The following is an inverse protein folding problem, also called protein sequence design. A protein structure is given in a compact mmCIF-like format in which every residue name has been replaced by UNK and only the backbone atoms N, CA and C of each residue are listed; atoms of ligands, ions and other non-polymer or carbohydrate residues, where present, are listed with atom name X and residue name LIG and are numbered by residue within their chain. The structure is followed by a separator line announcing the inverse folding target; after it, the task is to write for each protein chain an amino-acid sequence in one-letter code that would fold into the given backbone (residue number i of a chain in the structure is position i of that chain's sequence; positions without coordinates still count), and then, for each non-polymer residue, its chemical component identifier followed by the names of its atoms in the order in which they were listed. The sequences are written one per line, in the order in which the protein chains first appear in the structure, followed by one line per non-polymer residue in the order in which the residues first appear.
data_IF_481965141458
#
_entry.id   IF_481965141458
#
_cell.length_a   1.000
_cell.length_b   1.000
_cell.length_c   1.000
_cell.angle_alpha   90.00
_cell.angle_beta   90.00
_cell.angle_gamma   90.00
#
_symmetry.space_group_name_H-M   'P 1'
#
loop_
_entity.id
_entity.type
_entity.pdbx_description
1 polymer ?
#
# COMPACT_ATOMS: atom_id res chain seq x y z
N UNK A 1 -36.59 -33.14 4.64
CA UNK A 1 -35.67 -31.80 4.35
C UNK A 1 -35.08 -31.29 5.11
N UNK A 2 -35.08 -31.70 6.56
CA UNK A 2 -34.29 -31.05 7.84
C UNK A 2 -33.03 -31.27 8.08
N UNK A 3 -32.14 -31.82 7.20
CA UNK A 3 -30.73 -32.54 7.31
C UNK A 3 -29.74 -31.43 6.89
N UNK A 4 -30.29 -30.66 5.75
CA UNK A 4 -29.29 -30.01 4.52
C UNK A 4 -28.71 -28.66 5.38
N UNK A 5 -29.68 -28.11 6.17
CA UNK A 5 -29.58 -26.89 7.09
C UNK A 5 -28.69 -26.86 8.04
N UNK A 6 -28.34 -27.60 8.53
CA UNK A 6 -26.82 -28.01 10.29
C UNK A 6 -26.04 -27.97 9.35
N UNK A 7 -25.90 -28.61 8.15
CA UNK A 7 -24.35 -28.55 7.81
C UNK A 7 -24.00 -27.34 7.36
N UNK A 8 -24.93 -26.82 6.35
CA UNK A 8 -24.53 -25.25 6.18
C UNK A 8 -24.22 -24.42 6.90
N UNK A 9 -24.76 -24.22 8.26
CA UNK A 9 -24.66 -23.68 9.31
C UNK A 9 -23.31 -23.92 9.57
N UNK A 10 -22.40 -25.03 9.88
CA UNK A 10 -21.43 -25.34 10.04
C UNK A 10 -20.26 -25.08 9.01
N UNK A 11 -20.85 -24.92 8.37
CA UNK A 11 -19.79 -24.58 7.21
C UNK A 11 -19.53 -23.31 7.10
N UNK A 12 -20.07 -22.18 7.08
CA UNK A 12 -20.85 -20.91 7.18
C UNK A 12 -19.82 -20.65 8.71
N UNK A 13 -19.88 -21.02 9.90
CA UNK A 13 -19.34 -20.81 10.92
C UNK A 13 -17.75 -20.99 10.94
N UNK A 14 -17.57 -22.35 10.00
CA UNK A 14 -16.13 -22.89 10.66
C UNK A 14 -14.98 -22.39 9.32
N UNK A 15 -15.87 -21.83 8.11
CA UNK A 15 -15.44 -21.33 7.32
C UNK A 15 -15.09 -19.75 6.82
N UNK A 16 -16.54 -19.54 6.94
CA UNK A 16 -16.74 -17.78 5.86
C UNK A 16 -16.25 -16.58 7.16
N UNK A 17 -17.04 -17.10 8.65
CA UNK A 17 -16.41 -16.46 9.61
C UNK A 17 -15.18 -16.23 10.21
N UNK A 18 -14.47 -16.86 9.76
CA UNK A 18 -12.81 -16.62 10.30
C UNK A 18 -12.39 -15.98 9.15
N UNK A 19 -12.43 -16.33 7.94
CA UNK A 19 -11.99 -15.45 6.96
C UNK A 19 -12.83 -13.54 7.14
N UNK A 20 -13.51 -13.59 7.17
CA UNK A 20 -14.46 -12.28 7.27
C UNK A 20 -13.52 -11.60 8.57
N UNK A 21 -13.37 -12.40 9.55
CA UNK A 21 -12.50 -11.84 10.38
C UNK A 21 -11.80 -11.47 10.55
N UNK A 22 -10.63 -11.98 9.36
CA UNK A 22 -8.91 -11.73 8.98
C UNK A 22 -8.98 -10.46 8.24
N UNK A 23 -10.80 -10.51 7.31
CA UNK A 23 -10.74 -9.07 6.60
C UNK A 23 -11.13 -7.85 7.34
N UNK A 24 -11.92 -8.10 8.55
CA UNK A 24 -12.13 -7.03 9.22
C UNK A 24 -10.73 -6.45 10.13
N UNK A 25 -9.82 -7.55 10.55
CA UNK A 25 -8.48 -7.13 10.99
C UNK A 25 -7.63 -6.54 10.44
N UNK A 26 -7.47 -6.38 8.98
CA UNK A 26 -6.93 -6.19 7.78
C UNK A 26 -7.40 -4.68 7.03
N UNK A 27 -8.67 -4.55 7.29
CA UNK A 27 -9.63 -3.56 7.36
C UNK A 27 -8.96 -2.61 8.22
N UNK A 28 -9.36 -2.18 9.53
CA UNK A 28 -9.11 -1.67 10.70
C UNK A 28 -7.34 -1.24 10.83
N UNK A 29 -6.26 -2.05 10.05
CA UNK A 29 -5.16 -2.27 9.58
C UNK A 29 -4.54 -1.13 8.93
N UNK A 30 -5.66 -0.94 7.96
CA UNK A 30 -5.13 0.08 6.58
C UNK A 30 -6.89 0.91 6.07
N UNK A 31 -6.64 2.14 7.24
CA UNK A 31 -8.05 2.67 6.77
C UNK A 31 -8.19 3.89 5.76
N UNK A 32 -8.77 3.04 4.87
CA UNK A 32 -8.96 4.20 3.88
C UNK A 32 -8.71 3.19 2.10
N UNK A 33 -8.18 2.05 2.21
CA UNK A 33 -7.96 1.24 1.08
C UNK A 33 -9.22 0.68 0.78
N UNK A 34 -9.78 1.51 0.25
CA UNK A 34 -11.07 0.67 -1.31
C UNK A 34 -11.21 -0.80 -1.45
N UNK A 35 -9.84 -1.16 -1.85
CA UNK A 35 -9.45 -2.44 -2.47
C UNK A 35 -9.50 -3.25 -1.55
N UNK A 36 -9.67 -2.84 0.09
CA UNK A 36 -9.87 -3.67 0.85
C UNK A 36 -11.86 -3.72 1.05
N UNK A 37 -12.49 -3.12 0.69
CA UNK A 37 -13.97 -3.19 0.67
C UNK A 37 -14.04 -4.96 0.60
N UNK A 38 -14.98 -5.52 1.67
CA UNK A 38 -14.60 -6.72 2.18
C UNK A 38 -15.65 -7.31 0.66
N UNK A 39 -14.89 -8.51 -0.22
CA UNK A 39 -15.06 -8.59 -1.39
C UNK A 39 -15.12 -10.09 -1.09
N UNK A 40 -16.72 -10.82 -0.96
CA UNK A 40 -16.79 -12.32 -0.55
C UNK A 40 -16.03 -13.12 -1.09
N UNK A 41 -15.38 -12.77 -2.43
CA UNK A 41 -14.26 -13.63 -3.09
C UNK A 41 -13.04 -13.77 -1.58
N UNK A 42 -12.71 -12.42 -1.70
CA UNK A 42 -11.39 -12.53 -0.44
C UNK A 42 -11.80 -12.91 1.06
N UNK A 43 -13.10 -13.04 1.21
CA UNK A 43 -13.44 -13.34 2.84
C UNK A 43 -12.84 -14.92 2.29
N UNK A 44 -14.13 -15.67 1.50
CA UNK A 44 -13.68 -17.36 0.98
C UNK A 44 -12.18 -17.49 1.37
N UNK A 45 -11.52 -16.89 0.35
CA UNK A 45 -9.64 -17.35 0.15
C UNK A 45 -9.34 -17.24 1.53
N UNK A 46 -9.46 -15.87 2.39
CA UNK A 46 -8.90 -15.62 3.33
C UNK A 46 -8.89 -16.96 4.34
N UNK A 47 -10.77 -17.41 4.12
CA UNK A 47 -11.31 -18.26 5.08
C UNK A 47 -10.67 -19.86 4.71
N UNK A 48 -10.45 -20.07 3.50
CA UNK A 48 -9.75 -21.32 3.24
C UNK A 48 -8.23 -21.52 3.31
N UNK A 49 -7.67 -20.65 3.72
CA UNK A 49 -6.54 -20.06 4.60
C UNK A 49 -6.73 -20.61 5.41
N UNK A 50 -7.30 -19.92 6.00
CA UNK A 50 -7.42 -19.85 7.52
C UNK A 50 -7.73 -21.49 8.32
N UNK A 51 -8.79 -22.17 7.20
CA UNK A 51 -9.28 -23.72 7.46
C UNK A 51 -7.89 -24.37 6.88
N UNK A 52 -7.28 -24.66 6.36
CA UNK A 52 -6.26 -25.04 5.59
C UNK A 52 -5.03 -25.25 6.81
N UNK A 53 -4.80 -24.23 7.41
CA UNK A 53 -3.75 -23.80 8.32
C UNK A 53 -4.02 -24.48 9.30
N UNK A 54 -5.40 -24.24 9.70
CA UNK A 54 -5.97 -24.89 11.16
C UNK A 54 -6.17 -26.10 11.04
N UNK A 55 -6.79 -26.84 10.17
CA UNK A 55 -6.87 -28.39 10.00
C UNK A 55 -5.27 -29.11 9.86
N UNK A 56 -4.38 -28.66 9.36
CA UNK A 56 -3.32 -28.71 9.27
C UNK A 56 -2.29 -28.76 10.58
N UNK A 57 -2.14 -27.36 11.35
CA UNK A 57 -1.55 -27.13 12.68
C UNK A 57 -2.32 -27.90 13.60
N UNK A 58 -3.65 -28.29 13.68
CA UNK A 58 -4.77 -29.00 14.76
C UNK A 58 -4.38 -30.27 14.65
N UNK A 59 -4.29 -30.52 13.65
CA UNK A 59 -4.39 -32.39 13.37
C UNK A 59 -2.80 -32.63 13.68
N UNK A 60 -1.74 -32.03 13.74
CA UNK A 60 -0.36 -32.16 13.45
C UNK A 60 -0.21 -32.84 15.45
N UNK A 61 -0.75 -32.13 16.08
CA UNK A 61 -0.55 -32.28 17.83
C UNK A 61 -1.27 -33.89 17.79
N UNK A 62 -2.33 -33.93 16.82
CA UNK A 62 -3.06 -35.14 17.70
C UNK A 62 -2.37 -36.36 16.46
N UNK A 63 -2.16 -36.76 15.67
CA UNK A 63 -1.19 -37.51 14.93
C UNK A 63 0.09 -37.89 15.56
N UNK A 64 0.98 -36.36 16.29
CA UNK A 64 1.69 -36.77 17.11
C UNK A 64 1.81 -36.64 18.83
N UNK A 65 0.58 -36.37 18.91
CA UNK A 65 -0.19 -36.50 20.18
C UNK A 65 -0.39 -38.47 20.62
N UNK A 66 -0.89 -38.75 19.32
CA UNK A 66 -0.80 -40.51 19.53
C UNK A 66 0.60 -40.95 19.55
N UNK A 67 1.14 -40.36 19.18
CA UNK A 67 3.14 -40.60 19.60
C UNK A 67 3.62 -40.75 20.89
N UNK A 68 2.92 -39.23 21.66
CA UNK A 68 2.86 -38.71 22.54
C UNK A 68 2.38 -39.56 24.03
N UNK A 69 1.18 -39.27 23.64
CA UNK A 69 -0.27 -40.01 24.09
C UNK A 69 0.41 -41.20 25.15
N UNK A 70 1.28 -42.56 24.41
CA UNK A 70 1.65 -43.46 24.86
C UNK A 70 2.78 -43.26 25.91
N UNK A 71 3.06 -41.64 26.06
CA UNK A 71 4.10 -41.53 27.10
C UNK A 71 3.37 -40.76 28.43
N UNK A 72 2.31 -40.32 28.30
CA UNK A 72 1.34 -39.36 29.40
C UNK A 72 -0.10 -40.36 29.71
N UNK A 73 0.02 -41.41 29.25
CA UNK A 73 -1.05 -42.02 29.33
C UNK A 73 -1.40 -42.72 31.11
N UNK A 74 -0.44 -42.45 32.34
CA UNK A 74 -0.65 -43.43 33.70
C UNK A 74 -1.99 -42.88 34.09
N UNK A 75 -2.06 -41.14 33.98
CA UNK A 75 -2.48 -40.15 35.52
C UNK A 75 -3.35 -40.24 35.33
N UNK A 76 -4.54 -40.18 34.05
CA UNK A 76 -5.88 -40.57 34.00
C UNK A 76 -6.58 -42.03 33.98
N UNK A 77 -5.62 -43.15 33.68
CA UNK A 77 -6.48 -44.14 34.23
C UNK A 77 -6.24 -44.79 35.76
N UNK A 78 -4.85 -44.38 36.30
CA UNK A 78 -5.17 -44.00 37.47
C UNK A 78 -6.52 -43.81 38.41
N UNK A 79 -7.75 -42.95 37.87
CA UNK A 79 -8.96 -42.78 38.33
C UNK A 79 -10.05 -43.65 37.74
N UNK A 80 -9.45 -43.97 36.56
CA UNK A 80 -10.62 -45.34 36.19
C UNK A 80 -11.22 -46.61 37.14
N UNK A 81 -9.52 -46.64 37.63
CA UNK A 81 -9.42 -48.06 38.64
C UNK A 81 -10.18 -47.93 39.77
N UNK A 82 -10.33 -46.28 40.58
CA UNK A 82 -10.81 -46.34 41.83
C UNK A 82 -12.15 -45.71 41.55
N UNK A 83 -12.98 -46.25 41.61
CA UNK A 83 -14.50 -46.47 42.56
C UNK A 83 -14.98 -45.39 43.02
N UNK A 84 -16.10 -44.71 42.03
CA UNK A 84 -17.48 -44.93 42.90
C UNK A 84 -18.30 -43.63 41.90
N UNK A 85 -19.62 -43.98 41.62
CA UNK A 85 -19.75 -43.94 39.69
C UNK A 85 -20.59 -42.78 39.42
N UNK A 86 -20.55 -41.38 40.07
CA UNK A 86 -21.80 -40.72 39.35
C UNK A 86 -20.86 -39.15 39.54
N UNK A 87 -20.24 -39.06 40.12
CA UNK A 87 -19.45 -37.13 40.55
C UNK A 87 -18.61 -37.46 39.33
N UNK A 88 -17.78 -38.35 39.34
CA UNK A 88 -16.05 -38.25 38.38
C UNK A 88 -16.58 -37.91 36.83
N UNK A 89 -17.36 -38.59 36.28
CA UNK A 89 -17.58 -38.14 35.25
C UNK A 89 -18.43 -37.25 34.63
N UNK A 90 -19.04 -36.51 35.32
CA UNK A 90 -19.76 -35.09 35.18
C UNK A 90 -18.69 -34.16 34.96
N UNK A 91 -17.88 -34.47 36.20
CA UNK A 91 -16.50 -33.24 35.78
C UNK A 91 -15.53 -33.54 34.53
N UNK A 92 -15.34 -34.69 34.59
CA UNK A 92 -14.17 -35.37 33.37
C UNK A 92 -15.16 -34.60 31.96
N UNK A 93 -16.17 -34.73 31.85
CA UNK A 93 -16.84 -34.57 30.66
C UNK A 93 -16.36 -33.01 30.83
N UNK A 94 -17.22 -32.17 31.55
CA UNK A 94 -16.90 -30.56 31.49
C UNK A 94 -15.40 -30.03 31.59
N UNK A 95 -14.37 -30.82 31.94
CA UNK A 95 -13.20 -30.23 31.92
C UNK A 95 -12.83 -30.47 30.06
N UNK A 96 -13.62 -31.79 29.23
CA UNK A 96 -13.17 -32.04 27.93
C UNK A 96 -13.63 -31.14 27.17
N UNK A 97 -15.15 -30.33 27.56
CA UNK A 97 -15.67 -29.65 27.21
C UNK A 97 -15.15 -28.45 26.94
N UNK A 98 -14.92 -27.75 28.10
CA UNK A 98 -14.09 -26.46 28.59
C UNK A 98 -12.81 -26.59 27.83
N UNK A 99 -11.79 -27.81 27.32
CA UNK A 99 -10.71 -27.86 26.69
C UNK A 99 -11.09 -27.53 25.42
N UNK A 100 -12.20 -28.26 24.51
CA UNK A 100 -12.59 -28.10 23.32
C UNK A 100 -13.01 -26.98 22.62
N UNK A 101 -14.04 -26.22 23.79
CA UNK A 101 -14.56 -24.91 23.04
C UNK A 101 -13.20 -23.55 23.35
N UNK A 102 -12.36 -23.89 24.64
CA UNK A 102 -11.23 -22.99 24.63
C UNK A 102 -10.22 -22.98 23.42
N UNK A 103 -10.34 -23.93 22.70
CA UNK A 103 -9.17 -24.39 21.84
C UNK A 103 -9.83 -24.18 20.01
N UNK A 104 -11.59 -24.11 20.21
CA UNK A 104 -12.25 -23.62 19.16
C UNK A 104 -12.15 -22.08 19.30
N UNK A 105 -12.12 -21.99 20.51
CA UNK A 105 -12.48 -20.13 20.65
C UNK A 105 -10.55 -19.51 20.02
N UNK A 106 -10.13 -20.29 20.41
CA UNK A 106 -8.11 -19.76 20.15
C UNK A 106 -7.92 -19.72 18.65
N UNK A 107 -8.86 -21.19 17.99
CA UNK A 107 -8.45 -21.10 16.22
C UNK A 107 -9.32 -20.59 15.39
N UNK A 108 -10.40 -19.70 15.88
CA UNK A 108 -11.58 -19.04 15.30
C UNK A 108 -11.16 -17.46 15.51
N UNK A 109 -10.82 -17.30 16.64
CA UNK A 109 -10.94 -15.73 16.82
C UNK A 109 -9.67 -15.43 16.87
N UNK A 110 -8.36 -16.04 17.84
CA UNK A 110 -7.38 -15.44 18.04
C UNK A 110 -6.12 -15.78 16.60
N UNK A 111 -6.44 -16.84 16.12
CA UNK A 111 -5.45 -17.21 15.31
C UNK A 111 -5.43 -16.24 13.61
N UNK A 112 -6.92 -16.26 13.26
CA UNK A 112 -6.92 -15.21 12.25
C UNK A 112 -6.35 -14.20 12.37
N UNK A 113 -7.02 -13.60 13.51
CA UNK A 113 -6.49 -12.26 13.74
C UNK A 113 -4.44 -11.91 13.71
N UNK A 114 -4.46 -13.13 14.92
CA UNK A 114 -2.66 -13.14 14.75
C UNK A 114 -1.59 -13.59 13.40
N UNK A 115 -2.64 -14.04 12.47
CA UNK A 115 -2.02 -14.55 11.15
C UNK A 115 -2.34 -12.73 10.11
N UNK A 116 -3.37 -12.05 10.36
CA UNK A 116 -3.72 -10.66 9.56
C UNK A 116 -2.53 -10.00 10.20
N UNK A 117 -2.25 -9.91 11.46
CA UNK A 117 -0.75 -9.27 11.88
C UNK A 117 0.68 -9.63 11.06
N UNK A 118 0.73 -10.91 11.22
CA UNK A 118 2.06 -11.41 10.87
C UNK A 118 1.89 -11.62 9.00
N UNK A 119 0.68 -11.44 8.34
CA UNK A 119 0.76 -11.21 6.84
C UNK A 119 0.92 -9.41 5.97
N UNK A 120 0.57 -8.34 7.60
CA UNK A 120 1.13 -7.17 7.41
C UNK A 120 2.28 -7.17 7.70
N UNK A 121 3.54 -7.46 8.56
CA UNK A 121 4.57 -7.30 8.74
C UNK A 121 5.59 -7.76 7.83
N UNK A 122 5.15 -8.98 7.10
CA UNK A 122 5.51 -9.57 6.21
C UNK A 122 5.45 -8.81 4.65
N UNK A 123 4.22 -8.31 4.54
CA UNK A 123 4.05 -7.43 3.38
C UNK A 123 4.85 -6.08 3.59
N UNK A 124 5.03 -5.60 4.63
CA UNK A 124 5.51 -3.91 5.01
C UNK A 124 7.15 -4.50 4.65
N UNK A 125 8.07 -5.46 4.93
CA UNK A 125 9.14 -5.98 4.90
C UNK A 125 9.26 -6.19 3.69
N UNK A 126 8.65 -6.92 3.40
CA UNK A 126 8.57 -7.01 0.96
C UNK A 126 8.81 -5.78 0.67
N UNK A 127 7.72 -4.78 0.98
CA UNK A 127 7.82 -3.50 0.44
C UNK A 127 9.05 -2.58 0.84
N UNK A 128 9.56 -2.73 2.19
CA UNK A 128 10.71 -1.66 2.42
C UNK A 128 11.93 -2.95 1.43
N UNK A 129 12.21 -3.92 1.42
CA UNK A 129 12.86 -4.41 0.49
C UNK A 129 12.91 -4.29 -1.16
N UNK A 130 11.71 -3.40 -1.83
CA UNK A 130 11.88 -3.53 -2.93
C UNK A 130 11.09 -4.51 -3.58
N UNK A 131 10.74 -5.85 -2.70
CA UNK A 131 10.56 -6.90 -3.82
C UNK A 131 8.97 -6.88 -4.10
N UNK A 132 7.91 -5.82 -2.85
CA UNK A 132 6.89 -5.76 -3.71
C UNK A 132 6.68 -4.38 -3.90
N UNK A 133 6.48 -3.92 -5.24
CA UNK A 133 5.54 -2.24 -5.00
C UNK A 133 4.83 -2.05 -4.22
N UNK A 134 4.40 -1.49 -3.61
CA UNK A 134 3.18 -1.18 -3.01
C UNK A 134 2.25 -0.56 -3.82
N UNK A 135 1.51 -1.27 -5.01
CA UNK A 135 0.82 -0.70 -6.07
C UNK A 135 0.57 0.75 -6.11
N UNK A 136 2.08 1.36 -7.09
CA UNK A 136 2.10 2.51 -7.82
C UNK A 136 1.26 2.09 -9.23
N UNK A 137 0.64 3.15 -9.12
CA UNK A 137 0.02 3.10 -10.55
C UNK A 137 0.92 3.46 -11.25
N UNK A 138 0.80 2.58 -12.81
CA UNK A 138 1.49 2.90 -13.98
C UNK A 138 2.25 4.58 -13.89
N UNK A 139 1.15 5.38 -13.98
CA UNK A 139 1.00 7.03 -13.82
C UNK A 139 1.73 7.30 -12.54
N UNK A 140 1.89 6.63 -11.41
CA UNK A 140 3.31 7.08 -10.11
C UNK A 140 4.80 6.52 -10.35
N UNK A 141 4.36 5.47 -11.34
CA UNK A 141 5.95 4.83 -11.50
C UNK A 141 6.96 5.64 -12.45
N UNK A 142 5.73 6.26 -13.47
CA UNK A 142 6.08 7.30 -15.02
C UNK A 142 6.10 8.95 -14.29
N UNK A 143 5.57 9.37 -13.63
CA UNK A 143 5.91 10.42 -12.54
C UNK A 143 7.21 10.26 -12.05
N UNK A 144 7.16 9.33 -11.11
CA UNK A 144 8.64 9.63 -10.00
C UNK A 144 9.64 9.06 -10.70
N UNK A 145 9.38 8.14 -11.48
CA UNK A 145 10.72 8.08 -12.40
C UNK A 145 11.22 9.48 -13.26
N UNK A 146 9.93 10.34 -13.40
CA UNK A 146 10.49 11.76 -14.06
C UNK A 146 11.09 12.60 -13.28
N UNK A 147 10.37 12.47 -12.04
CA UNK A 147 10.53 13.55 -10.43
C UNK A 147 11.87 12.86 -10.03
N UNK A 148 12.66 11.75 -10.28
CA UNK A 148 13.91 11.29 -9.68
C UNK A 148 15.05 11.66 -10.51
N UNK A 149 14.72 11.92 -11.80
CA UNK A 149 15.75 12.65 -12.53
C UNK A 149 15.74 14.19 -12.45
N UNK A 150 14.92 14.79 -11.73
CA UNK A 150 15.39 16.16 -11.49
C UNK A 150 14.81 17.20 -12.84
N UNK A 151 14.40 16.60 -13.86
CA UNK A 151 14.66 17.48 -14.99
C UNK A 151 13.02 17.82 -15.15
N UNK A 152 12.55 19.14 -14.86
CA UNK A 152 10.90 19.41 -15.27
C UNK A 152 10.75 19.34 -16.87
N UNK A 153 9.48 19.47 -17.03
CA UNK A 153 8.56 18.57 -18.06
C UNK A 153 7.29 19.26 -17.88
N UNK A 154 6.72 19.41 -19.18
CA UNK A 154 5.55 19.74 -19.72
C UNK A 154 4.42 18.72 -19.38
N UNK A 155 3.32 18.52 -18.77
CA UNK A 155 2.37 17.76 -19.29
C UNK A 155 1.31 18.62 -19.42
N UNK A 156 0.73 17.85 -21.09
CA UNK A 156 -0.45 18.27 -22.01
C UNK A 156 -1.24 17.07 -21.90
N UNK A 157 -2.60 17.70 -20.94
CA UNK A 157 -3.76 16.89 -20.36
C UNK A 157 -4.72 16.95 -21.46
N UNK A 158 -5.38 16.07 -21.87
CA UNK A 158 -6.55 15.82 -22.91
C UNK A 158 -7.54 15.45 -22.17
N UNK A 159 -8.36 16.77 -21.79
CA UNK A 159 -9.77 16.39 -20.83
C UNK A 159 -11.00 15.93 -21.77
N UNK A 160 -11.73 15.34 -21.04
CA UNK A 160 -12.87 14.54 -21.24
C UNK A 160 -13.94 14.87 -22.50
N UNK A 161 -14.01 16.44 -22.56
CA UNK A 161 -14.79 17.21 -23.87
C UNK A 161 -13.72 17.43 -24.65
N UNK A 162 -12.81 16.17 -25.05
CA UNK A 162 -11.65 16.71 -26.08
C UNK A 162 -10.86 17.90 -25.89
N UNK A 163 -10.73 18.81 -25.16
CA UNK A 163 -9.95 20.16 -24.86
C UNK A 163 -8.85 19.48 -24.06
N UNK A 164 -7.74 20.14 -24.80
CA UNK A 164 -5.75 19.99 -24.11
C UNK A 164 -5.95 21.03 -23.07
N UNK A 165 -4.73 21.04 -22.01
CA UNK A 165 -4.69 21.74 -20.89
C UNK A 165 -3.34 21.73 -20.88
N UNK A 166 -1.77 22.63 -21.27
CA UNK A 166 -0.88 22.38 -20.93
C UNK A 166 -0.36 23.10 -19.24
N UNK A 167 0.59 22.42 -18.65
CA UNK A 167 0.97 23.77 -18.14
C UNK A 167 2.55 22.72 -17.13
N UNK A 168 3.30 23.27 -16.54
CA UNK A 168 4.92 22.88 -16.40
C UNK A 168 4.64 22.15 -15.13
N UNK A 169 5.18 21.52 -15.15
CA UNK A 169 5.69 20.68 -14.09
C UNK A 169 7.63 20.38 -13.22
N UNK A 170 7.18 21.24 -12.42
CA UNK A 170 8.76 21.58 -11.75
C UNK A 170 8.46 21.86 -10.52
N UNK A 171 9.55 22.74 -10.05
CA UNK A 171 9.42 22.39 -8.36
C UNK A 171 8.08 22.24 -7.12
N UNK A 172 7.49 23.34 -7.77
CA UNK A 172 6.24 23.30 -6.59
C UNK A 172 4.95 22.50 -7.18
N UNK A 173 5.08 22.02 -8.67
CA UNK A 173 4.01 20.91 -9.02
C UNK A 173 4.24 19.95 -8.15
N UNK A 174 2.90 19.52 -8.07
CA UNK A 174 2.35 18.31 -6.80
C UNK A 174 1.22 17.03 -7.78
N UNK A 175 2.07 15.66 -7.86
CA UNK A 175 1.19 14.49 -8.33
C UNK A 175 0.69 13.96 -7.42
N UNK A 176 -0.51 13.59 -6.97
CA UNK A 176 -1.37 12.99 -5.91
C UNK A 176 -0.79 11.49 -5.94
N UNK A 177 0.07 11.27 -5.74
CA UNK A 177 1.03 9.47 -5.50
C UNK A 177 0.22 8.67 -4.08
N UNK A 178 -1.00 9.27 -3.83
CA UNK A 178 -2.04 8.23 -3.21
C UNK A 178 -2.65 7.36 -4.13
N UNK A 179 -2.86 6.36 -4.13
CA UNK A 179 -3.48 5.65 -4.57
C UNK A 179 -4.53 5.88 -5.31
N UNK A 180 -5.16 5.72 -6.60
CA UNK A 180 -5.94 6.24 -7.92
C UNK A 180 -6.45 8.16 -7.51
N UNK A 181 -5.61 8.81 -6.86
CA UNK A 181 -6.11 10.05 -6.63
C UNK A 181 -5.69 10.74 -8.31
N UNK A 182 -4.83 10.24 -8.83
CA UNK A 182 -4.09 10.99 -9.95
C UNK A 182 -4.21 12.15 -10.15
N UNK A 183 -4.17 13.15 -9.28
CA UNK A 183 -4.41 14.78 -9.44
C UNK A 183 -3.49 15.04 -9.26
N UNK A 184 -3.20 16.15 -10.42
CA UNK A 184 -1.94 16.74 -10.81
C UNK A 184 -2.36 18.36 -10.12
N UNK A 185 -1.08 19.15 -9.57
CA UNK A 185 -1.09 20.55 -9.68
C UNK A 185 0.42 20.76 -10.19
N UNK A 186 -0.05 21.71 -11.91
CA UNK A 186 0.92 21.84 -12.34
C UNK A 186 1.26 23.28 -12.19
N UNK A 187 2.51 23.75 -11.56
CA UNK A 187 2.82 25.55 -11.14
C UNK A 187 2.38 26.46 -11.89
N UNK A 188 2.61 26.20 -13.62
CA UNK A 188 2.16 27.47 -14.29
C UNK A 188 1.07 26.44 -15.42
N UNK A 189 0.61 27.05 -15.90
CA UNK A 189 -0.53 26.93 -17.07
C UNK A 189 0.46 27.50 -18.08
N UNK A 190 0.41 27.24 -19.25
CA UNK A 190 1.16 26.83 -20.38
C UNK A 190 0.21 27.08 -21.63
N UNK A 191 -0.13 27.85 -22.76
CA UNK A 191 -1.12 28.38 -23.68
C UNK A 191 -0.35 27.03 -24.44
N UNK A 192 -1.33 26.69 -25.55
CA UNK A 192 -1.21 25.42 -25.90
C UNK A 192 -2.13 25.57 -27.06
N UNK A 193 -1.83 25.43 -28.83
CA UNK A 193 -1.84 26.61 -30.03
C UNK A 193 -3.37 25.02 -30.01
N UNK A 194 -4.36 25.20 -31.04
CA UNK A 194 -4.88 23.73 -31.79
C UNK A 194 -4.15 22.80 -32.36
N UNK A 195 -2.91 22.93 -33.14
CA UNK A 195 -2.04 22.15 -33.67
C UNK A 195 -1.13 21.36 -32.56
N UNK A 196 -1.22 21.95 -31.37
CA UNK A 196 -0.55 21.37 -30.47
C UNK A 196 0.79 22.36 -30.01
N UNK A 197 1.08 23.30 -30.91
CA UNK A 197 2.31 23.97 -30.00
C UNK A 197 2.15 24.49 -29.18
N UNK A 198 2.99 24.44 -28.44
CA UNK A 198 3.55 25.31 -27.24
C UNK A 198 3.60 26.84 -27.35
N UNK A 199 3.03 27.96 -27.06
CA UNK A 199 3.20 29.27 -26.74
C UNK A 199 4.17 30.09 -25.72
N UNK A 200 4.42 29.40 -24.73
CA UNK A 200 4.59 30.35 -23.33
C UNK A 200 3.80 29.78 -22.46
N UNK A 201 3.79 30.57 -20.81
CA UNK A 201 3.29 30.42 -19.85
C UNK A 201 2.33 31.27 -19.85
N UNK A 202 0.99 31.34 -19.46
CA UNK A 202 -0.01 31.94 -19.38
C UNK A 202 0.08 32.87 -18.02
N UNK A 203 0.20 34.37 -18.11
CA UNK A 203 0.59 35.62 -17.57
C UNK A 203 -0.35 35.29 -16.26
N UNK A 204 0.23 35.51 -15.44
CA UNK A 204 -0.81 35.84 -13.80
C UNK A 204 -1.54 34.26 -13.40
N UNK A 205 -0.88 33.28 -13.95
CA UNK A 205 -1.15 31.97 -13.53
C UNK A 205 -0.90 31.72 -12.22
N UNK A 206 -2.03 31.72 -11.36
CA UNK A 206 -1.44 30.64 -10.04
C UNK A 206 -1.12 29.36 -10.10
N UNK A 207 -1.10 28.30 -10.91
CA UNK A 207 -1.19 26.92 -11.30
C UNK A 207 -2.66 26.62 -12.17
N UNK A 208 -2.02 25.54 -12.50
CA UNK A 208 -3.28 24.38 -12.65
C UNK A 208 -3.57 23.25 -11.76
N UNK A 209 -4.87 23.04 -11.23
CA UNK A 209 -5.34 21.48 -10.78
C UNK A 209 -5.87 21.28 -11.73
N UNK A 210 -5.60 19.56 -11.87
CA UNK A 210 -5.98 18.77 -12.99
C UNK A 210 -6.60 17.58 -12.03
N UNK A 211 -7.92 17.39 -11.84
CA UNK A 211 -8.33 16.21 -10.87
C UNK A 211 -8.16 14.85 -11.57
N UNK A 212 -8.00 13.56 -11.54
CA UNK A 212 -7.80 12.25 -11.65
C UNK A 212 -8.61 12.43 -12.80
N UNK A 213 -9.98 12.63 -12.29
CA UNK A 213 -11.07 12.49 -12.99
C UNK A 213 -11.63 12.99 -14.11
N UNK A 214 -10.88 14.44 -14.25
CA UNK A 214 -10.85 15.54 -15.24
C UNK A 214 -10.22 15.15 -16.37
N UNK A 215 -9.13 14.12 -16.93
CA UNK A 215 -8.48 13.92 -17.95
C UNK A 215 -8.64 12.37 -18.52
N UNK A 216 -8.68 12.30 -19.62
CA UNK A 216 -8.01 11.03 -20.05
C UNK A 216 -7.15 10.08 -20.21
N UNK A 217 -6.11 11.31 -21.21
CA UNK A 217 -4.53 10.89 -21.04
C UNK A 217 -3.76 12.09 -20.40
N UNK A 218 -2.28 11.73 -20.37
CA UNK A 218 -1.57 12.92 -20.66
C UNK A 218 0.08 12.75 -20.95
N UNK A 219 0.03 13.52 -21.40
CA UNK A 219 1.34 13.31 -22.81
C UNK A 219 2.67 14.11 -22.01
N UNK A 220 3.64 13.78 -21.32
CA UNK A 220 5.30 13.94 -20.77
C UNK A 220 5.98 14.50 -21.40
N UNK A 221 6.38 15.92 -22.14
CA UNK A 221 6.77 16.19 -22.95
C UNK A 221 8.23 17.24 -22.50
N UNK A 222 9.76 16.60 -21.94
CA UNK A 222 10.78 17.17 -21.78
C UNK A 222 10.97 18.01 -22.44
N UNK A 223 11.18 19.24 -21.19
CA UNK A 223 11.97 20.49 -21.70
C UNK A 223 13.62 20.05 -21.79
N UNK A 224 13.96 20.49 -22.92
CA UNK A 224 15.30 20.33 -23.28
C UNK A 224 16.08 21.86 -22.58
N UNK A 225 16.26 22.03 -21.71
CA UNK A 225 17.17 22.96 -21.15
C UNK A 225 18.34 22.84 -22.24
N UNK A 226 18.78 24.04 -23.30
CA UNK A 226 19.54 24.41 -23.93
C UNK A 226 20.75 25.29 -22.90
N UNK A 227 20.95 24.68 -22.03
CA UNK A 227 21.92 25.02 -21.09
C UNK A 227 22.66 26.03 -21.95
N UNK A 228 22.41 27.40 -21.79
CA UNK A 228 23.65 28.48 -22.20
C UNK A 228 24.31 28.28 -20.92
N UNK A 229 25.11 27.64 -20.83
CA UNK A 229 26.20 27.52 -19.67
C UNK A 229 27.51 28.11 -20.82
N UNK A 230 27.19 28.73 -22.09
CA UNK A 230 27.74 29.58 -22.41
C UNK A 230 27.95 31.09 -22.47
N UNK A 231 26.84 31.64 -21.74
CA UNK A 231 26.89 32.96 -21.51
C UNK A 231 26.93 33.43 -20.06
N UNK A 232 27.60 32.91 -19.13
CA UNK A 232 28.03 32.29 -17.69
C UNK A 232 29.27 32.64 -17.57
N UNK A 233 29.77 31.89 -18.67
CA UNK A 233 31.55 32.34 -19.23
C UNK A 233 32.14 33.61 -19.70
N UNK A 234 31.53 34.48 -20.01
CA UNK A 234 31.68 36.04 -20.56
C UNK A 234 32.86 36.35 -19.74
N UNK A 235 33.86 36.23 -19.84
CA UNK A 235 35.36 36.96 -19.12
C UNK A 235 34.70 38.26 -18.72
N UNK A 236 34.69 38.72 -17.76
CA UNK A 236 35.14 40.34 -17.60
C UNK A 236 36.49 40.67 -18.09
N UNK A 237 36.83 41.15 -19.00
CA UNK A 237 37.90 41.66 -19.17
C UNK A 237 37.81 43.17 -18.87
N UNK A 238 38.03 43.15 -17.73
CA UNK A 238 38.39 44.57 -16.91
C UNK A 238 39.08 45.43 -17.42
N UNK A 239 38.55 46.90 -18.14
CA UNK A 239 39.42 47.56 -18.67
C UNK A 239 39.54 48.67 -17.56
N UNK A 240 41.06 49.27 -17.67
CA UNK A 240 41.73 50.21 -17.07
C UNK A 240 41.76 50.66 -15.93
N UNK A 241 43.06 50.10 -15.56
CA UNK A 241 44.25 50.59 -14.46
C UNK A 241 45.18 51.21 -15.27
N UNK A 242 44.80 52.22 -15.93
CA UNK A 242 46.32 52.47 -16.94
C UNK A 242 46.74 54.05 -15.46
N UNK A 243 47.02 54.12 -14.84
CA UNK A 243 47.73 55.38 -14.12
C UNK A 243 48.82 55.85 -14.47
N UNK A 244 48.33 56.78 -15.30
CA UNK A 244 49.03 57.74 -15.76
C UNK A 244 49.62 59.20 -14.89
N UNK A 245 51.10 59.27 -14.55
CA UNK A 245 51.63 60.32 -13.50
C UNK A 245 52.33 61.38 -14.42
N UNK A 246 51.65 62.10 -14.68
CA UNK A 246 51.98 63.55 -14.95
C UNK A 246 51.71 64.34 -14.14
N UNK A 247 52.86 65.00 -13.75
CA UNK A 247 53.99 65.84 -14.09
C UNK A 247 53.68 67.45 -13.78
N UNK A 248 53.34 68.03 -12.11
CA UNK A 248 52.97 69.06 -12.02
C UNK A 248 54.85 69.71 -12.05
N UNK A 249 55.12 70.66 -12.63
CA UNK A 249 55.89 71.19 -12.91
C UNK A 249 55.06 72.71 -12.68
N UNK A 250 56.39 73.79 -12.32
CA UNK A 250 55.99 75.66 -12.97
C UNK A 250 54.60 75.85 -12.93
N UNK A 251 54.87 77.09 -13.17
CA UNK A 251 54.94 78.06 -12.41
C UNK A 251 54.48 79.84 -12.52
N UNK A 252 54.75 80.92 -11.71
CA UNK A 252 54.24 82.29 -11.77
C UNK A 252 52.81 82.24 -10.79
#
# INVERSE_FOLDING_TARGET
MAGASKWGILLVIGFILPGLISLWALSLMQPGDERLRPNVYTALVLGAWNFLIVTTLGTLPVVHGLAIGKLFMPVSWGCLLLEEQSGCLVTAMRGQAATILARLWLDLVLFPILWAVLARKIYLVLVARGRLDPLRSPFDEAILKRIAVGNPFIVVAHLQDGARIAGFFGRNSRAGLHRHSGDLYLEEAWNLSADGTLHGPVSGSGGIFLPARGYLALEMIEVAYELDLDAASGTEDSPASRNGKEGSEESV
#
